data_IF_423561158755
#
_entry.id   IF_423561158755
#
_cell.length_a   1.000
_cell.length_b   1.000
_cell.length_c   1.000
_cell.angle_alpha   90.00
_cell.angle_beta   90.00
_cell.angle_gamma   90.00
#
_symmetry.space_group_name_H-M   'P 1'
#
loop_
_entity.id
_entity.type
_entity.pdbx_description
1 polymer ?
#
# COMPACT_ATOMS: atom_id res chain seq x y z
N UNK A 1 -3.97 13.41 26.46
CA UNK A 1 -4.81 12.67 25.06
C UNK A 1 -4.67 13.59 24.00
N UNK A 2 -5.37 15.01 24.02
CA UNK A 2 -5.72 15.78 23.33
C UNK A 2 -4.49 15.94 21.51
N UNK A 3 -3.12 16.03 21.97
CA UNK A 3 -2.56 16.70 21.56
C UNK A 3 -1.79 15.21 20.88
N UNK A 4 -2.18 14.27 21.17
CA UNK A 4 -1.72 12.90 20.33
C UNK A 4 -2.58 11.86 19.45
N UNK A 5 -4.58 12.17 19.91
CA UNK A 5 -5.55 12.26 19.13
C UNK A 5 -5.05 13.61 17.42
N UNK A 6 -4.81 14.62 18.18
CA UNK A 6 -4.70 15.50 17.01
C UNK A 6 -3.21 15.15 16.10
N UNK A 7 -2.46 14.81 16.48
CA UNK A 7 -1.25 14.07 15.76
C UNK A 7 -1.93 13.23 14.78
N UNK A 8 -2.64 12.38 15.67
CA UNK A 8 -3.04 10.87 14.49
C UNK A 8 -3.62 11.18 13.17
N UNK A 9 -4.55 12.54 13.67
CA UNK A 9 -5.83 12.88 12.46
C UNK A 9 -5.00 13.85 11.79
N UNK A 10 -3.86 14.76 11.77
CA UNK A 10 -3.11 15.33 11.47
C UNK A 10 -2.19 14.18 10.33
N UNK A 11 -1.66 13.08 10.99
CA UNK A 11 -0.75 12.03 10.51
C UNK A 11 -1.82 11.67 8.85
N UNK A 12 -2.72 11.22 9.46
CA UNK A 12 -4.02 10.19 8.39
C UNK A 12 -4.05 11.52 6.98
N UNK A 13 -4.53 12.52 7.91
CA UNK A 13 -4.70 13.95 6.91
C UNK A 13 -3.32 13.99 6.08
N UNK A 14 -2.11 14.44 6.44
CA UNK A 14 -1.20 14.69 5.58
C UNK A 14 -0.88 13.13 4.53
N UNK A 15 -0.97 11.69 5.05
CA UNK A 15 -0.69 10.59 4.04
C UNK A 15 -1.92 11.25 2.81
N UNK A 16 -3.44 11.13 3.36
CA UNK A 16 -4.17 11.44 2.43
C UNK A 16 -4.08 12.51 1.17
N UNK A 17 -3.20 13.68 1.72
CA UNK A 17 -3.19 14.83 0.85
C UNK A 17 -1.92 14.22 0.44
N UNK A 18 -0.88 13.61 0.75
CA UNK A 18 0.20 13.25 0.22
C UNK A 18 -0.21 12.54 -1.16
N UNK A 19 -0.68 11.31 -1.33
CA UNK A 19 -1.39 10.94 -2.06
C UNK A 19 -2.02 11.23 -3.28
N UNK A 20 -2.95 11.92 -2.55
CA UNK A 20 -3.94 13.09 -3.46
C UNK A 20 -2.80 13.59 -4.50
N UNK A 21 -1.84 13.90 -3.89
CA UNK A 21 -1.02 14.77 -4.74
C UNK A 21 0.08 14.07 -5.48
N UNK A 22 -0.33 12.86 -5.63
CA UNK A 22 0.57 11.48 -7.07
C UNK A 22 -0.21 11.92 -8.25
N UNK A 23 1.17 11.68 -9.13
CA UNK A 23 0.58 11.81 -10.36
C UNK A 23 -0.43 10.21 -11.04
N UNK A 24 -1.21 10.35 -11.79
CA UNK A 24 -2.37 9.54 -11.78
C UNK A 24 -2.34 9.70 -13.49
N UNK A 25 -2.42 9.04 -14.29
CA UNK A 25 -2.80 9.34 -15.75
C UNK A 25 -4.85 9.52 -15.50
N UNK A 26 -5.66 10.21 -16.50
CA UNK A 26 -6.67 11.10 -16.66
C UNK A 26 -7.49 9.62 -17.05
N UNK A 27 -7.23 8.34 -16.66
CA UNK A 27 -8.40 7.11 -16.99
C UNK A 27 -8.31 6.12 -16.33
N UNK A 28 -9.29 4.91 -15.92
CA UNK A 28 -9.61 4.32 -15.51
C UNK A 28 -9.19 2.76 -16.09
N UNK A 29 -8.58 1.76 -15.05
CA UNK A 29 -8.22 0.26 -15.45
C UNK A 29 -9.05 -0.44 -15.16
N UNK A 30 -9.36 -1.80 -16.05
CA UNK A 30 -9.67 -3.03 -15.39
C UNK A 30 -9.02 -4.26 -16.30
N UNK A 31 -8.58 -5.77 -15.70
CA UNK A 31 -7.92 -6.91 -15.66
C UNK A 31 -9.19 -7.30 -16.92
N UNK A 32 -8.60 -7.53 -17.89
CA UNK A 32 -9.47 -8.54 -18.98
C UNK A 32 -9.12 -10.18 -18.61
N UNK A 33 -10.10 -10.60 -19.20
CA UNK A 33 -10.69 -11.91 -19.00
C UNK A 33 -8.90 -12.84 -19.47
N UNK A 34 -7.96 -12.53 -20.06
CA UNK A 34 -6.57 -13.13 -20.29
C UNK A 34 -5.74 -12.62 -19.38
N UNK A 35 -6.00 -11.61 -18.17
CA UNK A 35 -4.80 -10.90 -17.81
C UNK A 35 -4.49 -9.73 -18.60
N UNK A 36 -4.97 -9.31 -19.61
CA UNK A 36 -4.57 -8.07 -20.06
C UNK A 36 -4.54 -6.92 -19.31
N UNK A 37 -4.02 -5.76 -19.47
CA UNK A 37 -4.47 -4.43 -18.99
C UNK A 37 -5.49 -3.66 -19.90
N UNK A 38 -6.93 -3.46 -19.37
CA UNK A 38 -7.92 -2.66 -20.45
C UNK A 38 -8.28 -1.57 -19.82
N UNK A 39 -8.53 -0.80 -20.63
CA UNK A 39 -9.29 1.23 -20.48
C UNK A 39 -10.41 0.65 -20.14
N UNK A 40 -10.75 0.76 -19.12
CA UNK A 40 -12.56 0.96 -18.28
C UNK A 40 -12.86 2.08 -19.16
N UNK A 41 -12.58 3.31 -18.76
CA UNK A 41 -13.44 4.66 -19.35
C UNK A 41 -11.82 6.04 -18.79
N UNK A 42 -12.42 7.44 -19.63
CA UNK A 42 -11.46 8.06 -19.77
C UNK A 42 -12.15 9.15 -19.82
N UNK A 43 -11.83 10.46 -19.63
CA UNK A 43 -12.51 11.56 -19.88
C UNK A 43 -11.92 12.08 -21.05
N UNK A 44 -10.24 11.69 -21.46
CA UNK A 44 -9.94 12.26 -22.39
C UNK A 44 -10.57 11.73 -23.68
N UNK A 45 -10.93 12.97 -24.87
CA UNK A 45 -11.66 12.34 -25.94
C UNK A 45 -10.30 11.12 -26.99
N UNK A 46 -9.51 11.87 -26.71
CA UNK A 46 -8.26 10.66 -27.78
C UNK A 46 -8.37 8.91 -27.17
N UNK A 47 -8.93 9.26 -25.97
CA UNK A 47 -8.83 7.36 -25.14
C UNK A 47 -10.84 7.22 -25.72
N UNK A 48 -11.57 7.86 -25.97
CA UNK A 48 -12.86 6.78 -26.05
C UNK A 48 -12.80 6.11 -27.23
N UNK A 49 -12.34 5.83 -28.39
CA UNK A 49 -12.25 5.07 -29.21
C UNK A 49 -11.93 3.52 -28.56
N UNK A 50 -10.77 3.86 -27.28
CA UNK A 50 -10.06 2.48 -26.69
C UNK A 50 -10.82 1.71 -26.04
N UNK A 51 -11.64 2.21 -25.26
CA UNK A 51 -12.40 2.06 -24.09
C UNK A 51 -13.20 0.47 -24.16
N UNK A 52 -12.48 -0.09 -23.50
CA UNK A 52 -12.94 -2.15 -23.86
C UNK A 52 -11.73 -2.44 -24.56
N UNK A 53 -10.77 -2.03 -25.10
CA UNK A 53 -9.82 -2.48 -25.52
C UNK A 53 -8.25 -2.67 -24.75
N UNK A 54 -7.40 -4.15 -24.80
CA UNK A 54 -6.31 -4.21 -24.28
C UNK A 54 -5.64 -3.40 -24.68
N UNK A 55 -4.57 -3.00 -23.59
CA UNK A 55 -3.30 -2.33 -23.93
C UNK A 55 -1.98 -3.21 -23.83
N UNK A 56 -1.40 -3.38 -24.73
CA UNK A 56 0.04 -4.21 -25.14
C UNK A 56 1.33 -3.49 -24.33
N UNK A 57 1.40 -2.09 -24.38
CA UNK A 57 2.41 -1.73 -23.97
C UNK A 57 2.32 -0.26 -23.12
N UNK A 58 3.57 0.26 -22.43
CA UNK A 58 3.35 1.13 -21.76
C UNK A 58 4.87 2.11 -22.45
N UNK A 59 4.85 3.04 -22.52
CA UNK A 59 6.15 3.98 -22.69
C UNK A 59 6.45 5.48 -22.15
N UNK A 60 7.40 5.91 -21.94
CA UNK A 60 7.61 7.74 -22.06
C UNK A 60 8.88 8.38 -22.90
N UNK A 61 8.51 9.05 -23.79
CA UNK A 61 9.38 10.15 -24.20
C UNK A 61 10.11 8.95 -25.37
N UNK A 62 11.34 9.18 -25.34
CA UNK A 62 12.09 8.06 -26.11
C UNK A 62 11.90 6.41 -25.86
N UNK A 63 11.41 6.40 -24.58
CA UNK A 63 11.86 4.88 -24.09
C UNK A 63 11.47 4.23 -24.75
N UNK A 64 11.84 3.10 -24.61
CA UNK A 64 11.16 1.35 -25.55
C UNK A 64 9.77 0.70 -24.94
N UNK A 65 8.73 0.66 -25.70
CA UNK A 65 7.66 0.26 -25.54
C UNK A 65 8.01 -0.87 -24.50
N UNK A 66 7.41 -0.95 -22.96
CA UNK A 66 7.55 -1.62 -21.96
C UNK A 66 6.11 -2.79 -21.82
N UNK A 67 6.34 -3.77 -22.17
CA UNK A 67 5.07 -4.61 -22.34
C UNK A 67 4.53 -4.96 -20.87
N UNK A 68 3.23 -4.70 -21.36
CA UNK A 68 2.26 -4.64 -19.38
C UNK A 68 1.05 -5.38 -19.30
N UNK A 69 0.66 -5.92 -18.28
CA UNK A 69 -0.38 -6.62 -18.43
C UNK A 69 -1.43 -6.22 -16.26
N UNK A 70 -2.11 -6.99 -16.67
CA UNK A 70 -3.23 -6.59 -15.24
C UNK A 70 -2.75 -6.24 -13.70
N UNK A 71 -1.54 -7.56 -13.70
CA UNK A 71 -0.83 -7.19 -12.60
C UNK A 71 0.23 -5.65 -11.79
N UNK A 72 0.19 -4.75 -13.18
CA UNK A 72 0.30 -3.15 -13.11
C UNK A 72 -1.06 -2.84 -12.26
N UNK A 73 -2.01 -3.37 -11.77
CA UNK A 73 -3.19 -3.06 -11.06
C UNK A 73 -3.60 -3.34 -9.59
N UNK A 74 -2.43 -4.36 -9.19
CA UNK A 74 -2.09 -5.56 -8.40
C UNK A 74 -1.39 -4.66 -7.45
N UNK A 75 -1.60 -3.94 -6.08
CA UNK A 75 -1.06 -3.33 -5.13
C UNK A 75 0.56 -3.61 -4.79
N UNK A 76 -0.27 -5.11 -4.39
CA UNK A 76 0.04 -6.06 -2.74
C UNK A 76 1.29 -7.08 -3.83
N UNK A 77 2.57 -6.58 -3.65
CA UNK A 77 3.54 -7.36 -3.97
C UNK A 77 3.51 -8.81 -3.46
N UNK A 78 3.65 -8.71 -2.45
CA UNK A 78 3.58 -10.20 -1.41
C UNK A 78 2.67 -11.45 -1.73
N UNK A 79 1.33 -10.90 -2.82
CA UNK A 79 0.57 -11.91 -2.95
C UNK A 79 0.83 -12.85 -4.28
N UNK A 80 1.89 -12.50 -4.81
CA UNK A 80 2.92 -12.84 -5.89
C UNK A 80 3.80 -13.99 -5.86
N UNK A 81 2.94 -15.34 -6.93
CA UNK A 81 3.99 -16.31 -6.49
C UNK A 81 5.48 -16.41 -6.93
N UNK A 82 6.06 -16.56 -6.00
CA UNK A 82 7.17 -16.55 -6.81
C UNK A 82 7.96 -15.10 -7.15
N UNK A 83 9.44 -15.33 -6.75
CA UNK A 83 10.18 -13.97 -6.85
C UNK A 83 10.38 -13.53 -7.58
N UNK A 84 10.54 -13.91 -9.05
CA UNK A 84 10.56 -13.65 -10.08
C UNK A 84 9.47 -13.05 -11.00
N UNK A 85 8.05 -13.00 -10.12
CA UNK A 85 6.99 -12.48 -11.21
C UNK A 85 6.94 -11.32 -10.17
N UNK A 86 7.59 -11.33 -8.81
CA UNK A 86 7.27 -10.24 -8.25
C UNK A 86 8.60 -9.12 -8.20
N UNK A 87 9.78 -9.81 -8.49
CA UNK A 87 10.85 -8.65 -8.88
C UNK A 87 10.17 -7.94 -10.36
N UNK A 88 9.83 -8.37 -11.65
CA UNK A 88 9.11 -8.08 -12.39
C UNK A 88 8.05 -6.95 -12.42
N UNK A 89 7.38 -7.64 -11.60
CA UNK A 89 5.74 -6.64 -11.30
C UNK A 89 6.63 -5.65 -10.41
N UNK A 90 7.41 -5.72 -9.38
CA UNK A 90 8.15 -4.34 -8.96
C UNK A 90 8.89 -3.37 -10.05
N UNK A 91 9.88 -3.80 -11.04
CA UNK A 91 9.87 -3.47 -11.82
C UNK A 91 9.49 -2.69 -12.73
N UNK A 92 7.89 -3.05 -13.33
CA UNK A 92 7.15 -2.53 -14.03
C UNK A 92 6.48 -1.27 -13.36
N UNK A 93 6.49 -1.51 -11.99
CA UNK A 93 6.02 -0.14 -11.16
C UNK A 93 6.89 0.97 -10.95
N UNK A 94 8.30 0.47 -10.76
CA UNK A 94 9.41 1.48 -10.77
C UNK A 94 9.42 2.29 -11.90
N UNK A 95 9.05 1.40 -12.79
CA UNK A 95 9.10 2.23 -14.43
C UNK A 95 7.91 3.07 -14.30
N UNK A 96 6.77 2.71 -14.46
CA UNK A 96 5.48 3.04 -14.43
C UNK A 96 5.22 4.33 -13.62
N UNK A 97 6.10 4.33 -11.99
CA UNK A 97 5.59 5.46 -11.38
C UNK A 97 6.90 6.61 -12.02
N UNK A 98 7.86 6.32 -12.47
CA UNK A 98 8.93 7.16 -12.77
C UNK A 98 8.03 8.14 -13.87
N UNK A 99 8.02 7.25 -15.10
CA UNK A 99 7.19 8.23 -16.18
C UNK A 99 6.05 9.00 -15.54
N UNK A 100 5.00 8.80 -14.96
CA UNK A 100 4.16 9.78 -14.58
C UNK A 100 4.62 10.40 -13.76
N UNK A 101 6.01 10.32 -12.46
CA UNK A 101 6.51 11.30 -12.22
C UNK A 101 7.24 12.34 -13.25
N UNK A 102 7.36 12.07 -14.04
CA UNK A 102 7.70 12.98 -15.38
C UNK A 102 6.67 13.83 -15.89
N UNK A 103 5.71 13.48 -15.84
CA UNK A 103 4.83 13.60 -16.56
C UNK A 103 3.79 13.02 -17.84
N UNK A 104 5.37 12.11 -18.39
CA UNK A 104 4.98 11.51 -19.57
C UNK A 104 4.22 9.96 -19.68
N UNK A 105 3.53 9.67 -20.31
CA UNK A 105 3.57 8.00 -20.56
C UNK A 105 2.23 8.08 -21.85
N UNK A 106 2.95 6.98 -22.55
CA UNK A 106 1.89 6.79 -23.59
C UNK A 106 1.64 5.36 -23.74
N UNK A 107 0.40 5.26 -24.18
CA UNK A 107 -0.38 3.65 -24.54
C UNK A 107 0.02 3.30 -26.41
N UNK A 108 0.40 1.77 -26.16
CA UNK A 108 0.69 1.56 -26.98
C UNK A 108 -1.16 -0.04 -26.98
N UNK A 109 -1.61 0.12 -28.36
CA UNK A 109 -2.51 -0.66 -28.10
C UNK A 109 -2.31 -1.16 -29.43
N UNK A 110 -3.10 -3.15 -29.11
CA UNK A 110 -2.91 -3.85 -30.40
C UNK A 110 -2.51 -3.39 -31.97
N UNK A 111 -3.83 -2.78 -32.03
CA UNK A 111 -3.84 -2.22 -33.98
C UNK A 111 -2.86 -0.97 -34.18
N UNK A 112 -1.64 -1.02 -33.13
CA UNK A 112 -0.16 -0.65 -33.07
C UNK A 112 -0.86 1.64 -33.30
N UNK A 113 -1.49 1.73 -33.06
CA UNK A 113 -1.95 3.19 -32.56
C UNK A 113 -1.24 3.86 -31.40
N UNK A 114 -0.95 4.89 -31.17
CA UNK A 114 -0.34 5.13 -29.68
C UNK A 114 -1.01 6.72 -29.35
N UNK A 115 -1.42 6.54 -27.80
CA UNK A 115 -1.95 7.91 -27.44
C UNK A 115 -1.24 8.28 -26.00
N UNK A 116 -0.73 9.45 -25.92
CA UNK A 116 -0.49 10.03 -25.07
C UNK A 116 -1.45 10.62 -24.14
N UNK A 117 -1.34 10.04 -22.84
CA UNK A 117 -1.94 10.51 -21.37
C UNK A 117 -1.68 11.34 -20.56
N UNK A 118 -2.41 12.11 -20.45
CA UNK A 118 -2.16 12.93 -19.44
C UNK A 118 -1.74 12.91 -18.25
N UNK A 119 -1.17 13.34 -17.42
CA UNK A 119 -1.00 12.83 -16.35
C UNK A 119 -1.02 13.67 -15.37
N UNK A 120 -2.12 13.83 -14.44
CA UNK A 120 -2.52 15.00 -13.35
C UNK A 120 -2.52 14.66 -12.06
N UNK A 121 -2.70 15.05 -11.24
CA UNK A 121 -2.28 15.24 -9.46
C UNK A 121 -3.76 14.23 -9.03
N UNK A 122 -3.56 12.68 -8.81
CA UNK A 122 -5.02 12.03 -8.21
C UNK A 122 -6.21 13.01 -7.38
N UNK A 123 -5.99 13.57 -6.93
CA UNK A 123 -7.05 14.33 -5.93
C UNK A 123 -7.73 13.34 -4.99
N UNK A 124 -8.32 14.26 -4.12
CA UNK A 124 -9.01 13.25 -2.84
C UNK A 124 -9.99 12.79 -3.59
N UNK A 125 -11.05 12.56 -4.61
CA UNK A 125 -11.70 11.77 -4.90
C UNK A 125 -11.14 10.18 -5.91
N UNK A 126 -9.83 10.97 -6.30
CA UNK A 126 -9.32 9.22 -6.69
C UNK A 126 -8.73 8.64 -5.89
N UNK A 127 -8.54 8.66 -4.22
CA UNK A 127 -8.20 7.71 -3.31
C UNK A 127 -9.19 6.63 -3.57
N UNK A 128 -10.01 6.67 -3.73
CA UNK A 128 -11.11 5.90 -4.13
C UNK A 128 -12.17 5.45 -3.21
N UNK A 129 -13.21 4.33 -3.35
CA UNK A 129 -13.83 3.98 -1.61
C UNK A 129 -13.45 3.64 -0.64
N UNK A 130 -12.15 2.32 -0.76
CA UNK A 130 -11.92 1.85 0.13
C UNK A 130 -10.74 2.27 0.99
N UNK A 131 -10.32 3.28 0.32
CA UNK A 131 -9.75 4.53 1.52
C UNK A 131 -9.69 4.82 2.51
N UNK A 132 -11.19 5.07 2.46
CA UNK A 132 -11.91 6.23 3.82
C UNK A 132 -12.36 4.66 4.97
N UNK A 133 -12.48 3.67 4.48
CA UNK A 133 -13.14 2.88 5.79
C UNK A 133 -12.09 2.25 6.23
N UNK A 134 -10.71 2.26 5.40
CA UNK A 134 -9.62 1.41 5.77
C UNK A 134 -9.00 2.64 6.88
N UNK A 135 -8.81 3.68 6.40
CA UNK A 135 -7.88 4.86 7.06
C UNK A 135 -8.86 5.00 8.37
N UNK A 136 -10.11 5.34 8.22
CA UNK A 136 -10.68 5.46 9.52
C UNK A 136 -10.40 4.61 10.62
N UNK A 137 -10.64 3.14 10.10
CA UNK A 137 -10.64 1.80 11.18
C UNK A 137 -9.11 2.13 11.59
N UNK A 138 -7.74 1.86 10.92
CA UNK A 138 -6.55 2.25 11.79
C UNK A 138 -6.38 3.77 12.37
N UNK A 139 -6.96 4.67 12.36
CA UNK A 139 -7.12 5.70 13.22
C UNK A 139 -8.04 5.50 14.63
N UNK A 140 -9.03 4.96 14.29
CA UNK A 140 -9.80 4.00 15.61
C UNK A 140 -9.27 3.14 16.31
N UNK A 141 -7.90 2.31 15.76
CA UNK A 141 -7.10 1.26 16.26
C UNK A 141 -5.91 2.09 16.96
N UNK A 142 -5.60 3.00 16.03
CA UNK A 142 -4.70 3.66 16.95
C UNK A 142 -4.98 4.84 17.97
N UNK A 143 -6.41 5.48 18.28
CA UNK A 143 -7.11 5.87 18.93
C UNK A 143 -7.08 5.01 20.27
N UNK A 144 -7.48 4.03 19.59
CA UNK A 144 -8.21 2.89 21.02
C UNK A 144 -6.62 2.21 21.77
N UNK A 145 -5.51 1.88 20.97
CA UNK A 145 -4.13 2.14 21.46
C UNK A 145 -3.57 2.76 22.44
N UNK A 146 -3.84 4.19 22.43
CA UNK A 146 -3.29 5.32 23.45
C UNK A 146 -4.68 5.81 24.46
N UNK A 147 -5.65 5.66 24.36
CA UNK A 147 -6.53 5.40 25.22
C UNK A 147 -5.81 4.84 26.38
N UNK A 148 -5.66 3.42 25.77
CA UNK A 148 -5.43 2.38 26.62
C UNK A 148 -4.10 2.44 27.58
N UNK A 149 -2.99 3.00 26.96
CA UNK A 149 -2.03 3.21 27.56
C UNK A 149 -2.03 4.69 28.37
N UNK A 150 -2.33 5.29 28.36
CA UNK A 150 -2.27 6.56 28.51
C UNK A 150 -3.64 6.92 30.28
N UNK A 151 -4.36 6.01 29.69
CA UNK A 151 -5.61 6.03 30.99
C UNK A 151 -5.09 5.41 32.28
N UNK A 152 -3.74 4.71 32.33
CA UNK A 152 -3.43 4.00 33.53
C UNK A 152 -1.87 3.35 32.82
N UNK A 153 -0.86 3.62 32.49
CA UNK A 153 0.71 2.99 32.21
C UNK A 153 0.48 1.82 33.08
N UNK A 154 0.89 0.56 32.17
CA UNK A 154 1.28 -0.45 33.25
C UNK A 154 1.84 -1.36 31.80
N UNK A 155 2.56 -2.84 32.09
CA UNK A 155 3.57 -2.86 31.67
C UNK A 155 2.77 -3.92 30.12
N UNK A 156 1.71 -4.71 30.90
CA UNK A 156 0.87 -5.58 30.15
C UNK A 156 -0.06 -5.13 28.67
N UNK A 157 0.01 -3.67 29.03
CA UNK A 157 -1.09 -2.29 28.31
C UNK A 157 -0.13 -1.99 27.19
N UNK A 158 1.33 -1.85 27.23
CA UNK A 158 2.08 -1.56 26.48
C UNK A 158 2.04 -2.49 25.47
N UNK A 159 1.75 -3.72 25.24
CA UNK A 159 1.83 -4.94 24.68
C UNK A 159 0.32 -4.76 23.64
N UNK A 160 -0.43 -4.58 24.46
CA UNK A 160 -1.65 -4.76 23.77
C UNK A 160 -1.94 -3.05 22.76
N UNK A 161 -1.09 -1.86 23.23
CA UNK A 161 -1.19 -1.06 22.34
C UNK A 161 -0.25 -1.40 21.18
N UNK A 162 1.22 -1.46 21.50
CA UNK A 162 1.88 -2.12 20.49
C UNK A 162 1.51 -2.90 19.13
N UNK A 163 0.65 -3.51 19.86
CA UNK A 163 -0.28 -4.32 18.70
C UNK A 163 -1.24 -3.78 18.03
N UNK A 164 -1.73 -2.68 18.49
CA UNK A 164 -3.10 -2.22 18.15
C UNK A 164 -2.54 -0.91 17.21
N UNK A 165 -1.21 -0.53 17.56
CA UNK A 165 -0.32 0.46 16.51
C UNK A 165 0.41 -0.50 15.70
N UNK A 166 1.03 -1.47 15.59
CA UNK A 166 1.23 -2.27 14.06
C UNK A 166 -0.05 -2.49 13.30
N UNK A 167 -1.31 -2.67 14.01
CA UNK A 167 -2.35 -3.00 13.24
C UNK A 167 -2.93 -2.16 12.64
N UNK A 168 -2.83 -0.82 13.43
CA UNK A 168 -3.11 0.71 12.69
C UNK A 168 -2.30 0.89 11.40
N UNK A 169 -1.28 0.87 11.63
CA UNK A 169 0.00 1.03 10.53
C UNK A 169 -0.73 -0.14 9.62
N UNK A 170 -0.63 -1.28 9.74
CA UNK A 170 -1.10 -2.37 8.96
C UNK A 170 -2.34 -1.58 7.83
N UNK A 171 -2.77 -1.36 8.63
CA UNK A 171 -4.59 -1.25 8.22
C UNK A 171 -4.16 -0.05 7.05
N UNK A 172 -3.52 1.31 7.35
CA UNK A 172 -3.09 2.49 6.65
C UNK A 172 -2.23 2.08 5.34
N UNK A 173 -1.07 0.99 5.20
CA UNK A 173 -0.78 0.01 4.39
C UNK A 173 -1.76 0.03 3.32
N UNK A 174 -2.86 -1.04 3.99
CA UNK A 174 -3.68 -1.66 3.18
C UNK A 174 -4.71 -0.38 2.18
N UNK A 175 -4.83 0.63 3.35
CA UNK A 175 -5.66 1.83 2.48
C UNK A 175 -4.60 2.17 1.09
N UNK A 176 -3.97 2.17 1.24
CA UNK A 176 -2.79 3.16 0.12
C UNK A 176 -2.54 2.36 -0.97
N UNK A 177 -2.81 0.76 -0.86
CA UNK A 177 -2.68 -0.38 -1.60
C UNK A 177 -3.89 -0.36 -2.41
N UNK A 178 -5.38 0.37 -1.72
CA UNK A 178 -6.37 0.31 -2.38
C UNK A 178 -6.84 1.23 -3.13
N UNK A 179 -6.27 2.16 -3.03
CA UNK A 179 -5.84 3.13 -4.23
C UNK A 179 -6.50 3.04 -5.39
N UNK A 180 -7.22 3.09 -6.26
CA UNK A 180 -7.28 2.78 -8.09
C UNK A 180 -6.14 3.41 -8.67
N UNK A 181 -5.62 2.79 -9.47
CA UNK A 181 -4.82 3.69 -10.64
C UNK A 181 -3.89 2.20 -11.27
N UNK A 182 -2.39 2.88 -11.65
CA UNK A 182 -1.82 2.23 -12.24
C UNK A 182 -0.30 2.10 -11.20
N UNK A 183 0.03 1.37 -10.77
CA UNK A 183 1.07 1.38 -9.95
C UNK A 183 0.58 2.02 -8.45
N UNK A 184 1.98 1.80 -7.36
CA UNK A 184 2.15 2.23 -6.20
C UNK A 184 3.07 3.52 -6.16
N UNK A 185 3.09 5.10 -5.83
CA UNK A 185 3.86 5.87 -5.35
C UNK A 185 5.45 5.44 -5.51
N UNK A 186 6.47 6.16 -5.45
CA UNK A 186 7.45 5.12 -6.29
C UNK A 186 8.49 5.30 -4.36
N UNK A 187 7.85 6.41 -3.82
CA UNK A 187 8.67 6.18 -2.77
C UNK A 187 7.58 5.06 -1.56
N UNK A 188 6.91 4.44 -1.97
CA UNK A 188 6.20 3.04 -1.33
C UNK A 188 7.07 2.36 -2.03
N UNK A 189 7.50 1.56 -2.65
CA UNK A 189 7.72 0.74 -3.44
C UNK A 189 8.75 -0.19 -2.83
N UNK A 190 9.75 0.54 -2.32
CA UNK A 190 10.90 -0.41 -1.57
C UNK A 190 10.22 -0.58 -0.39
N UNK A 191 9.68 0.42 0.57
CA UNK A 191 9.89 0.46 2.50
C UNK A 191 8.15 -0.72 2.37
N UNK A 192 7.26 -0.62 1.57
CA UNK A 192 6.00 -1.36 2.31
C UNK A 192 6.22 -2.90 2.33
N UNK A 193 6.83 -3.41 2.01
CA UNK A 193 7.02 -4.86 2.45
C UNK A 193 8.42 -4.91 3.37
N UNK A 194 9.07 -4.15 3.57
CA UNK A 194 9.64 -3.89 4.58
C UNK A 194 9.03 -3.56 6.09
N UNK A 195 7.79 -2.34 5.88
CA UNK A 195 7.60 -2.36 7.54
C UNK A 195 6.59 -3.59 7.55
N UNK A 196 5.56 -3.81 6.63
CA UNK A 196 4.54 -5.06 6.62
C UNK A 196 5.29 -5.76 7.06
N UNK A 197 6.47 -6.40 7.20
CA UNK A 197 7.44 -7.80 7.71
C UNK A 197 6.98 -6.88 9.20
N UNK A 198 8.19 -6.13 9.02
CA UNK A 198 8.39 -5.46 10.61
C UNK A 198 7.14 -5.47 11.61
N UNK A 199 5.69 -5.16 11.42
CA UNK A 199 4.67 -4.30 12.09
C UNK A 199 4.31 -5.96 12.15
N UNK A 200 4.13 -6.62 11.21
CA UNK A 200 3.85 -8.35 11.48
C UNK A 200 4.58 -8.94 12.51
N UNK A 201 5.66 -9.32 12.21
CA UNK A 201 6.90 -9.81 13.56
C UNK A 201 6.59 -8.91 14.65
N UNK A 202 6.32 -7.17 14.74
CA UNK A 202 6.23 -7.38 16.65
C UNK A 202 4.68 -7.40 16.51
N UNK A 203 3.57 -7.61 16.31
CA UNK A 203 2.36 -8.17 16.21
C UNK A 203 2.38 -9.43 16.87
N UNK A 204 3.63 -10.00 16.32
CA UNK A 204 3.13 -12.17 16.53
C UNK A 204 4.10 -11.93 18.02
N UNK A 205 5.19 -11.04 17.97
CA UNK A 205 6.04 -10.60 19.65
C UNK A 205 5.32 -10.56 20.68
N UNK A 206 4.76 -9.32 20.21
CA UNK A 206 3.80 -8.75 21.14
C UNK A 206 2.62 -10.10 21.36
N UNK A 207 2.07 -10.59 20.91
CA UNK A 207 0.93 -12.05 21.23
C UNK A 207 2.08 -12.69 22.39
N UNK A 208 2.93 -13.12 21.59
CA UNK A 208 3.52 -14.25 22.31
C UNK A 208 3.80 -13.98 23.54
N UNK A 209 4.80 -12.56 23.95
CA UNK A 209 4.69 -11.98 25.20
C UNK A 209 3.79 -11.87 25.97
N UNK A 210 2.41 -11.33 25.47
CA UNK A 210 1.11 -11.47 26.30
C UNK A 210 0.41 -12.69 26.83
N UNK A 211 0.61 -13.58 25.98
CA UNK A 211 0.28 -15.28 26.25
C UNK A 211 0.95 -15.97 27.24
N UNK A 212 2.73 -15.81 27.12
CA UNK A 212 3.67 -16.20 28.14
C UNK A 212 2.93 -15.76 29.73
N UNK A 213 2.94 -14.34 30.01
CA UNK A 213 2.45 -14.43 31.11
C UNK A 213 0.60 -14.00 31.74
N UNK A 214 0.32 -14.60 30.74
CA UNK A 214 -1.75 -14.24 31.21
C UNK A 214 -2.33 -15.27 30.43
N UNK A 215 -3.13 -15.86 31.24
CA UNK A 215 -3.59 -16.10 32.25
C UNK A 215 -2.75 -16.61 33.79
N UNK A 216 -2.15 -17.15 33.32
CA UNK A 216 -1.01 -17.68 34.00
C UNK A 216 0.13 -17.83 33.12
N UNK A 217 1.41 -17.32 34.31
CA UNK A 217 2.47 -17.30 33.77
C UNK A 217 3.54 -18.67 33.55
N UNK A 218 3.87 -18.80 32.13
CA UNK A 218 4.40 -20.33 32.25
C UNK A 218 5.47 -20.38 32.62
N UNK A 219 6.49 -21.19 33.08
CA UNK A 219 7.72 -21.84 33.68
C UNK A 219 9.01 -21.15 33.00
N UNK A 220 8.65 -20.55 31.36
CA UNK A 220 9.71 -20.30 31.02
C UNK A 220 9.28 -18.74 30.12
N UNK A 221 8.23 -18.07 31.03
CA UNK A 221 7.77 -16.76 29.95
C UNK A 221 8.93 -15.66 29.70
N UNK A 222 9.37 -15.53 30.41
CA UNK A 222 10.59 -14.23 30.29
C UNK A 222 11.79 -14.87 29.18
N UNK A 223 11.84 -15.93 28.78
CA UNK A 223 12.88 -16.69 27.76
C UNK A 223 11.93 -16.79 26.48
N UNK A 224 10.67 -17.45 26.43
CA UNK A 224 9.37 -17.28 25.36
C UNK A 224 9.71 -15.72 24.73
N UNK A 225 9.30 -14.95 25.83
CA UNK A 225 9.19 -13.37 25.60
C UNK A 225 10.49 -12.68 24.74
N UNK A 226 11.64 -13.20 25.51
CA UNK A 226 12.86 -12.63 24.46
C UNK A 226 13.05 -13.33 22.87
N UNK A 227 12.78 -14.73 23.20
CA UNK A 227 13.04 -15.21 21.98
C UNK A 227 12.36 -14.35 20.66
N UNK A 228 10.59 -14.55 21.22
CA UNK A 228 9.98 -13.55 19.97
C UNK A 228 10.34 -12.60 19.69
N UNK A 229 10.98 -11.85 20.62
CA UNK A 229 11.58 -10.67 19.75
C UNK A 229 12.73 -10.39 19.36
N UNK A 230 13.70 -11.67 19.95
CA UNK A 230 14.95 -11.30 18.87
C UNK A 230 14.20 -12.38 17.15
N UNK A 231 13.48 -13.29 17.27
CA UNK A 231 12.64 -13.61 16.30
C UNK A 231 12.29 -12.77 15.18
N UNK A 232 11.40 -11.83 16.19
CA UNK A 232 10.92 -11.00 14.93
C UNK A 232 12.10 -9.79 14.25
N UNK A 233 13.08 -9.26 15.73
CA UNK A 233 13.85 -8.63 15.11
C UNK A 233 14.91 -9.18 13.73
N UNK A 234 15.45 -10.54 14.04
CA UNK A 234 15.72 -11.25 12.96
C UNK A 234 14.88 -11.52 11.52
N UNK A 235 13.82 -11.57 11.87
CA UNK A 235 12.45 -11.61 10.20
C UNK A 235 13.16 -10.33 9.33
N UNK A 236 13.76 -9.05 10.34
CA UNK A 236 13.70 -8.36 9.24
C UNK A 236 14.86 -7.65 9.08
N UNK A 237 16.05 -7.73 9.72
CA UNK A 237 16.97 -7.85 8.98
C UNK A 237 17.98 -8.68 7.71
#
# INVERSE_FOLDING_TARGET
MVLVALAGCLGLFGVAHWLAGTPQPDASWTAGPEGQLVLRASPVPALQPFVGQPVVALSAGQAPPMPVDALLLHHALRWQPGDAVRERQLAQHTQVAAWMTAGELRVHWADGRTVDLPVRPRGVGGLGVLFWPLAGLALLLYLFGLVVVLARPRWHKLLYTTMALCQAANLLLFALESAPGLGLPLALLPLEPTWRLALDAATGAAIVHALAFRPRRIAQAQRVAVAAWLAAAGAVL
#
